data_IF_400319489049
#
_entry.id   IF_400319489049
#
_cell.length_a   1.000
_cell.length_b   1.000
_cell.length_c   1.000
_cell.angle_alpha   90.00
_cell.angle_beta   90.00
_cell.angle_gamma   90.00
#
_symmetry.space_group_name_H-M   'P 1'
#
loop_
_entity.id
_entity.type
_entity.pdbx_description
1 polymer ?
#
# COMPACT_ATOMS: atom_id res chain seq x y z
N UNK A 1 3.85 9.84 10.65
CA UNK A 1 2.92 9.09 9.41
C UNK A 1 2.66 9.78 8.04
N UNK A 2 2.26 9.68 7.05
CA UNK A 2 2.39 10.46 6.05
C UNK A 2 1.28 10.29 5.39
N UNK A 3 0.71 11.51 4.81
CA UNK A 3 -0.36 11.98 3.71
C UNK A 3 -0.19 11.84 2.77
N UNK A 4 -0.70 11.00 1.84
CA UNK A 4 -0.95 10.33 0.45
C UNK A 4 -2.36 10.39 0.02
N UNK A 5 -2.32 10.26 -1.37
CA UNK A 5 -3.73 9.68 -1.91
C UNK A 5 -3.44 8.44 -2.45
N UNK A 6 -4.79 7.76 -2.02
CA UNK A 6 -4.69 6.04 -2.41
C UNK A 6 -6.31 6.09 -3.06
N UNK A 7 -5.95 5.24 -4.26
CA UNK A 7 -6.99 4.31 -5.07
C UNK A 7 -7.28 3.13 -5.08
N UNK A 8 -8.43 2.69 -5.12
CA UNK A 8 -9.27 0.94 -5.11
C UNK A 8 -9.27 0.83 -6.46
N UNK A 9 -8.99 -0.44 -7.29
CA UNK A 9 -9.29 -0.91 -8.07
C UNK A 9 -9.79 0.36 -8.84
N UNK A 10 -8.90 1.06 -9.47
CA UNK A 10 -8.97 2.13 -10.32
C UNK A 10 -10.29 3.11 -10.17
N UNK A 11 -10.45 3.22 -8.89
CA UNK A 11 -11.32 4.11 -8.94
C UNK A 11 -10.84 5.42 -8.52
N UNK A 12 -11.05 6.68 -8.15
CA UNK A 12 -11.11 8.02 -7.76
C UNK A 12 -10.28 8.00 -6.44
N UNK A 13 -8.93 8.66 -6.75
CA UNK A 13 -7.79 9.42 -5.95
C UNK A 13 -8.68 9.70 -4.37
N UNK A 14 -7.93 9.44 -3.58
CA UNK A 14 -8.86 9.80 -2.32
C UNK A 14 -7.47 10.01 -1.33
N UNK A 15 -8.14 11.18 -0.49
CA UNK A 15 -6.58 11.02 0.75
C UNK A 15 -6.61 9.67 1.74
N UNK A 16 -5.30 9.70 1.78
CA UNK A 16 -5.48 8.30 2.72
C UNK A 16 -3.97 9.18 3.45
N UNK A 17 -3.69 7.90 4.71
CA UNK A 17 -2.54 7.97 5.27
C UNK A 17 -1.75 6.47 5.40
N UNK A 18 -0.68 6.74 5.02
CA UNK A 18 0.72 5.76 5.41
C UNK A 18 1.26 5.66 6.79
N UNK A 19 1.60 4.23 7.14
CA UNK A 19 2.29 4.38 8.38
C UNK A 19 3.32 3.26 8.20
N UNK A 20 4.23 3.67 8.29
CA UNK A 20 5.55 2.80 8.33
C UNK A 20 5.87 2.27 9.36
N UNK A 21 5.79 0.83 9.77
CA UNK A 21 6.34 0.40 10.78
C UNK A 21 7.44 -0.56 10.63
N UNK A 22 7.91 -0.49 9.82
CA UNK A 22 9.68 -1.13 9.33
C UNK A 22 9.78 -0.52 8.42
N UNK A 23 10.86 0.15 8.05
CA UNK A 23 11.18 0.77 6.71
C UNK A 23 11.57 -0.65 5.57
N UNK A 24 10.82 -0.48 4.25
CA UNK A 24 11.30 -1.60 3.31
C UNK A 24 10.57 -3.08 3.47
N UNK A 25 9.82 -3.26 4.45
CA UNK A 25 9.41 -4.26 5.17
C UNK A 25 7.72 -4.64 5.69
N UNK A 26 7.49 -3.55 6.64
CA UNK A 26 6.14 -3.45 7.17
C UNK A 26 5.34 -2.11 6.79
N UNK A 27 4.39 -1.90 6.39
CA UNK A 27 3.67 -0.52 6.69
C UNK A 27 1.77 -1.35 6.25
N UNK A 28 1.36 0.42 6.46
CA UNK A 28 0.09 0.29 6.20
C UNK A 28 -0.74 1.33 5.37
N UNK A 29 -1.76 1.48 4.66
CA UNK A 29 -2.19 2.61 4.46
C UNK A 29 -3.93 2.22 4.93
N UNK A 30 -4.31 3.31 5.76
CA UNK A 30 -5.41 3.82 6.18
C UNK A 30 -5.98 4.39 4.59
N UNK A 31 -7.16 3.98 4.27
CA UNK A 31 -8.20 4.09 3.37
C UNK A 31 -9.28 4.21 4.07
N UNK A 32 -10.48 5.35 3.40
CA UNK A 32 -11.92 5.60 4.09
C UNK A 32 -12.63 4.47 4.15
N UNK A 33 -12.28 3.48 4.25
CA UNK A 33 -13.28 1.84 4.44
C UNK A 33 -12.57 0.94 5.24
N UNK A 34 -11.23 1.00 4.98
CA UNK A 34 -10.18 -0.06 5.27
C UNK A 34 -8.60 0.04 5.76
N UNK A 35 -8.31 -0.52 6.68
CA UNK A 35 -7.08 -0.78 6.61
C UNK A 35 -6.27 -1.84 6.22
N UNK A 36 -4.74 -1.65 4.71
CA UNK A 36 -4.73 -2.59 4.13
C UNK A 36 -2.69 -2.57 4.86
N UNK A 37 -2.71 -3.88 5.25
CA UNK A 37 -1.15 -3.54 5.87
C UNK A 37 -0.98 -4.72 4.83
N UNK A 38 0.79 -4.18 4.80
CA UNK A 38 1.86 -4.81 3.30
C UNK A 38 3.01 -5.44 4.47
N UNK A 39 3.49 -6.16 3.92
CA UNK A 39 4.54 -7.13 4.26
C UNK A 39 5.59 -7.58 2.81
N UNK A 40 6.90 -7.09 3.55
CA UNK A 40 8.30 -7.51 2.44
C UNK A 40 8.57 -8.21 3.26
N UNK A 41 9.09 -9.48 2.64
CA UNK A 41 9.86 -10.31 3.04
C UNK A 41 11.97 -10.03 3.13
N UNK A 42 12.13 -9.27 2.23
CA UNK A 42 13.28 -8.80 1.95
C UNK A 42 13.96 -9.91 0.71
N UNK A 43 13.30 -10.86 0.39
CA UNK A 43 13.20 -11.85 -0.67
C UNK A 43 12.83 -11.44 -2.19
N UNK A 44 11.60 -10.36 -2.16
CA UNK A 44 10.98 -9.55 -3.49
C UNK A 44 9.39 -10.62 -3.02
N UNK A 45 9.42 -11.30 -2.39
CA UNK A 45 7.70 -11.88 -2.00
C UNK A 45 7.31 -10.37 -0.94
N UNK A 46 5.76 -9.76 -1.73
CA UNK A 46 5.02 -9.16 -0.82
C UNK A 46 3.90 -9.89 -0.72
N UNK A 47 3.22 -9.31 0.75
CA UNK A 47 1.96 -9.47 0.57
C UNK A 47 1.06 -8.42 1.25
N UNK A 48 -0.35 -8.73 0.75
CA UNK A 48 -1.19 -7.83 1.74
C UNK A 48 -2.13 -8.26 2.29
N UNK A 49 -2.64 -7.59 3.50
CA UNK A 49 -4.09 -8.07 3.76
C UNK A 49 -4.95 -6.85 4.46
N UNK A 50 -6.29 -7.17 4.13
CA UNK A 50 -7.09 -5.61 4.20
C UNK A 50 -8.26 -6.18 5.98
N UNK A 51 -8.78 -5.06 5.82
CA UNK A 51 -9.53 -5.49 6.87
C UNK A 51 -10.72 -6.02 6.72
N UNK A 52 -11.14 -5.60 5.31
CA UNK A 52 -12.41 -6.72 4.41
C UNK A 52 -11.84 -8.00 4.46
N UNK A 53 -10.96 -8.80 3.68
CA UNK A 53 -10.53 -9.67 3.77
C UNK A 53 -8.96 -9.89 4.47
N UNK A 54 -9.08 -10.93 5.74
CA UNK A 54 -8.54 -10.86 6.58
C UNK A 54 -7.13 -11.94 6.47
N UNK A 55 -7.15 -12.37 5.05
CA UNK A 55 -6.21 -13.23 4.55
C UNK A 55 -4.84 -12.54 3.78
N UNK A 56 -3.63 -12.83 3.99
CA UNK A 56 -2.39 -12.29 3.57
C UNK A 56 -2.61 -13.05 2.08
N UNK A 57 -2.54 -11.99 1.06
CA UNK A 57 -2.92 -12.10 -0.34
C UNK A 57 -1.31 -11.99 -0.53
N UNK A 58 -0.65 -13.01 -1.73
CA UNK A 58 0.79 -12.52 -2.61
C UNK A 58 0.07 -11.29 -3.38
N UNK A 59 1.00 -9.94 -3.59
CA UNK A 59 0.93 -9.16 -4.47
C UNK A 59 2.11 -8.67 -5.23
N UNK A 60 2.49 -7.77 -5.89
CA UNK A 60 3.24 -7.24 -6.70
C UNK A 60 3.07 -5.80 -6.21
N UNK A 61 4.62 -5.23 -6.22
CA UNK A 61 4.75 -4.18 -6.24
C UNK A 61 5.46 -3.35 -7.57
N UNK A 62 4.26 -2.58 -8.06
CA UNK A 62 4.99 -1.63 -9.69
C UNK A 62 4.57 -0.62 -9.29
N UNK A 63 5.45 0.65 -9.99
CA UNK A 63 5.26 1.57 -10.62
C UNK A 63 4.84 2.29 -11.50
N UNK A 64 3.70 3.08 -11.54
CA UNK A 64 3.16 3.07 -12.77
C UNK A 64 3.04 4.23 -13.35
N UNK A 65 3.57 5.18 -12.47
CA UNK A 65 4.22 6.86 -13.02
C UNK A 65 4.88 7.25 -11.82
N UNK A 66 5.35 8.47 -11.87
CA UNK A 66 6.07 9.23 -10.82
C UNK A 66 5.03 8.48 -9.54
N UNK A 67 6.31 9.10 -8.56
CA UNK A 67 5.51 8.74 -7.15
C UNK A 67 3.95 8.04 -6.99
N UNK A 68 3.89 7.26 -7.73
CA UNK A 68 2.71 6.67 -7.99
C UNK A 68 3.00 4.94 -7.81
N UNK A 69 3.07 4.02 -6.81
CA UNK A 69 3.26 2.65 -6.44
C UNK A 69 1.56 1.78 -6.41
N UNK A 70 1.58 1.08 -7.00
CA UNK A 70 0.54 -0.07 -6.74
C UNK A 70 0.91 -1.14 -6.28
N UNK A 71 0.08 -1.92 -5.65
CA UNK A 71 0.16 -3.59 -5.17
C UNK A 71 -0.94 -4.27 -5.13
N UNK A 72 -1.51 -4.54 -6.76
CA UNK A 72 -2.83 -5.94 -7.13
C UNK A 72 -3.78 -5.06 -6.68
N UNK A 73 -3.90 -3.62 -7.51
CA UNK A 73 -5.28 -2.70 -7.28
C UNK A 73 -5.11 -2.02 -6.11
N UNK A 74 -4.33 -2.16 -5.21
CA UNK A 74 -4.40 -0.85 -4.41
C UNK A 74 -3.22 0.50 -4.92
N UNK A 75 -3.43 2.02 -4.95
CA UNK A 75 -2.31 2.36 -5.27
C UNK A 75 -2.12 3.13 -4.36
N UNK A 76 -1.19 3.83 -3.81
CA UNK A 76 -0.93 5.09 -3.55
C UNK A 76 -0.05 6.12 -3.91
N UNK A 77 -0.52 7.53 -3.84
CA UNK A 77 0.81 8.19 -5.11
C UNK A 77 0.96 9.44 -3.93
N UNK A 78 2.17 10.04 -3.53
CA UNK A 78 3.15 10.85 -2.77
C UNK A 78 4.49 10.43 -2.25
N UNK A 79 5.13 10.89 -1.66
CA UNK A 79 6.19 10.40 -1.24
C UNK A 79 6.06 9.31 -0.13
N UNK A 80 6.53 8.08 -0.51
CA UNK A 80 6.70 6.85 -0.57
C UNK A 80 8.24 6.42 0.26
N UNK A 81 8.42 5.90 2.01
CA UNK A 81 9.34 5.88 2.35
C UNK A 81 9.13 4.56 2.47
N UNK A 82 9.59 3.80 1.17
CA UNK A 82 9.62 2.54 1.45
C UNK A 82 10.84 1.98 0.91
N UNK A 83 11.82 2.58 0.72
CA UNK A 83 13.23 2.18 0.69
C UNK A 83 14.08 2.65 1.62
#
# INVERSE_FOLDING_TARGET
MLELECRENGGHWQSCRMGVVKLGEEWWLDLAHQRIRFRHDGSGRMRMKGSRDPSWQSVQARWIAERTLCWDGVCARGDLPLD
#
